data_IF_680087245334
#
_entry.id   IF_680087245334
#
_cell.length_a   1.000
_cell.length_b   1.000
_cell.length_c   1.000
_cell.angle_alpha   90.00
_cell.angle_beta   90.00
_cell.angle_gamma   90.00
#
_symmetry.space_group_name_H-M   'P 1'
#
loop_
_entity.id
_entity.type
_entity.pdbx_description
1 polymer ?
#
# COMPACT_ATOMS: atom_id res chain seq x y z
N UNK A 1 -18.26 23.74 -13.26
CA UNK A 1 -16.99 23.22 -13.83
C UNK A 1 -17.61 21.86 -12.72
N UNK A 2 -16.97 20.22 -13.87
CA UNK A 2 -18.36 19.28 -13.23
C UNK A 2 -16.63 18.71 -12.43
N UNK A 3 -16.87 18.45 -11.28
CA UNK A 3 -15.72 17.74 -10.37
C UNK A 3 -16.43 16.07 -10.60
N UNK A 4 -15.07 15.36 -11.16
CA UNK A 4 -14.74 14.62 -12.10
C UNK A 4 -13.91 13.03 -10.78
N UNK A 5 -15.20 13.13 -9.89
CA UNK A 5 -14.76 11.95 -8.63
C UNK A 5 -16.17 11.89 -8.14
N UNK A 6 -16.66 10.33 -8.93
CA UNK A 6 -17.59 9.72 -7.85
C UNK A 6 -16.74 9.55 -6.70
N UNK A 7 -17.52 9.33 -5.33
CA UNK A 7 -16.73 8.73 -4.30
C UNK A 7 -16.83 7.11 -4.87
N UNK A 8 -15.40 6.64 -3.82
CA UNK A 8 -15.80 5.38 -4.03
C UNK A 8 -16.18 4.57 -3.12
N UNK A 9 -17.21 5.30 -2.19
CA UNK A 9 -17.92 4.24 -1.21
C UNK A 9 -18.84 5.75 0.00
N UNK A 10 -19.54 5.67 0.40
CA UNK A 10 -20.90 6.35 1.42
C UNK A 10 -19.63 6.93 2.64
N UNK A 11 -18.74 6.05 2.84
CA UNK A 11 -17.47 6.36 4.17
C UNK A 11 -17.10 7.82 3.21
N UNK A 12 -16.30 7.72 2.20
CA UNK A 12 -15.63 8.39 1.60
C UNK A 12 -16.24 10.13 1.18
N UNK A 13 -17.27 9.88 1.12
CA UNK A 13 -18.73 10.89 0.43
C UNK A 13 -18.61 11.91 2.09
N UNK A 14 -18.70 10.72 3.52
CA UNK A 14 -19.29 11.37 4.76
C UNK A 14 -18.14 12.26 5.05
N UNK A 15 -16.63 11.56 4.67
CA UNK A 15 -15.69 12.69 5.10
C UNK A 15 -15.10 13.43 4.57
N UNK A 16 -15.16 13.79 3.02
CA UNK A 16 -15.01 14.88 2.34
C UNK A 16 -16.09 15.72 2.47
N UNK A 17 -17.67 15.73 2.70
CA UNK A 17 -18.88 16.21 3.59
C UNK A 17 -18.35 17.00 4.89
N UNK A 18 -18.33 16.19 5.44
CA UNK A 18 -17.21 16.75 6.91
C UNK A 18 -16.28 17.63 6.90
N UNK A 19 -15.66 17.54 5.98
CA UNK A 19 -14.05 18.47 5.99
C UNK A 19 -14.48 19.74 5.33
N UNK A 20 -15.70 19.50 4.33
CA UNK A 20 -16.32 20.91 3.54
C UNK A 20 -17.30 21.86 4.83
N UNK A 21 -17.72 20.96 5.21
CA UNK A 21 -18.34 21.27 6.41
C UNK A 21 -17.42 22.50 7.60
N UNK A 22 -15.85 22.19 7.45
CA UNK A 22 -15.31 22.80 8.41
C UNK A 22 -15.98 22.57 9.77
N UNK A 23 -16.21 21.27 10.03
CA UNK A 23 -16.37 20.52 11.61
C UNK A 23 -14.78 20.69 12.40
N UNK A 24 -13.96 20.41 11.50
CA UNK A 24 -12.30 19.59 12.18
C UNK A 24 -11.76 20.56 13.03
N UNK A 25 -11.62 20.70 14.15
CA UNK A 25 -10.73 21.63 14.99
C UNK A 25 -9.26 21.18 15.24
N UNK A 26 -8.41 21.86 15.36
CA UNK A 26 -6.95 21.62 15.67
C UNK A 26 -6.97 20.87 17.21
N UNK A 27 -6.43 19.77 17.63
CA UNK A 27 -6.71 18.81 18.54
C UNK A 27 -5.68 19.66 19.76
N UNK A 28 -6.06 20.03 21.02
CA UNK A 28 -4.68 21.15 22.08
C UNK A 28 -3.20 20.73 21.81
N UNK A 29 -3.28 19.02 21.64
CA UNK A 29 -1.68 19.08 21.19
C UNK A 29 -1.31 18.65 20.13
N UNK A 30 -1.85 19.47 19.19
CA UNK A 30 -1.51 19.25 17.70
C UNK A 30 -0.16 18.89 17.41
N UNK A 31 1.16 19.49 18.10
CA UNK A 31 2.50 19.07 17.46
C UNK A 31 2.46 17.63 17.99
N UNK A 32 2.26 17.41 19.61
CA UNK A 32 2.83 16.06 19.82
C UNK A 32 1.76 14.99 19.29
N UNK A 33 0.44 15.28 18.79
CA UNK A 33 -0.42 14.37 17.67
C UNK A 33 0.17 14.02 16.08
N UNK A 34 0.69 14.99 15.87
CA UNK A 34 1.15 15.01 14.64
C UNK A 34 2.33 14.52 14.46
N UNK A 35 3.56 14.36 15.38
CA UNK A 35 4.56 13.55 15.54
C UNK A 35 4.16 12.42 15.81
N UNK A 36 3.37 11.95 16.25
CA UNK A 36 2.60 10.62 16.31
C UNK A 36 2.42 10.06 15.26
N UNK A 37 1.80 10.94 14.81
CA UNK A 37 0.89 9.99 13.00
C UNK A 37 1.98 10.08 12.50
N UNK A 38 3.21 11.08 12.08
CA UNK A 38 4.35 11.16 10.76
C UNK A 38 4.82 9.86 11.65
N UNK A 39 5.25 9.59 12.98
CA UNK A 39 5.87 8.03 13.81
C UNK A 39 5.31 7.20 13.01
N UNK A 40 3.92 7.21 13.59
CA UNK A 40 3.11 5.98 12.82
C UNK A 40 3.03 5.60 11.31
N UNK A 41 2.56 7.15 10.91
CA UNK A 41 3.02 6.46 9.10
C UNK A 41 4.41 5.78 8.60
N UNK A 42 5.46 6.27 9.30
CA UNK A 42 6.88 6.34 8.82
C UNK A 42 6.83 4.47 9.11
N UNK A 43 6.14 4.00 10.32
CA UNK A 43 6.92 2.50 10.82
C UNK A 43 5.82 1.57 9.85
N UNK A 44 4.93 2.57 9.14
CA UNK A 44 3.61 1.50 8.59
C UNK A 44 4.32 1.32 6.95
N UNK A 45 5.21 2.37 6.61
CA UNK A 45 5.81 2.15 5.26
C UNK A 45 7.45 1.91 5.20
N UNK A 46 7.59 1.81 6.53
CA UNK A 46 8.94 0.68 6.43
C UNK A 46 9.06 -0.57 6.00
N UNK A 47 9.93 -0.93 5.32
CA UNK A 47 9.81 -2.14 4.39
C UNK A 47 11.53 -2.73 4.50
N UNK A 48 11.55 -3.82 4.79
CA UNK A 48 12.81 -4.34 4.95
C UNK A 48 13.34 -5.17 3.82
N UNK A 49 14.70 -4.60 3.10
CA UNK A 49 15.43 -5.45 2.39
C UNK A 49 15.96 -6.57 2.35
N UNK A 50 15.61 -8.02 2.13
CA UNK A 50 16.05 -9.16 1.95
C UNK A 50 16.65 -9.41 0.85
N UNK A 51 17.62 -10.42 0.99
CA UNK A 51 18.63 -11.38 -0.04
C UNK A 51 18.44 -12.55 -0.21
N UNK A 52 17.61 -12.99 -1.22
CA UNK A 52 17.13 -13.76 -1.49
C UNK A 52 17.66 -14.74 -2.80
N UNK A 53 18.47 -16.00 -2.80
CA UNK A 53 19.04 -16.75 -3.62
C UNK A 53 17.94 -17.01 -4.48
N UNK A 54 18.27 -16.56 -5.57
CA UNK A 54 17.30 -17.83 -7.07
C UNK A 54 18.07 -18.18 -7.82
N UNK A 55 17.47 -19.24 -8.58
CA UNK A 55 18.35 -19.27 -10.23
C UNK A 55 18.04 -18.31 -11.52
N UNK A 56 19.12 -18.39 -11.89
CA UNK A 56 19.17 -17.40 -12.96
C UNK A 56 17.92 -17.32 -13.65
N UNK A 57 17.59 -18.88 -13.91
CA UNK A 57 16.38 -19.34 -15.16
C UNK A 57 15.44 -18.68 -14.35
N UNK A 58 14.85 -18.54 -12.87
CA UNK A 58 13.73 -18.00 -12.17
C UNK A 58 13.41 -16.59 -11.86
N UNK A 59 15.13 -16.16 -12.38
CA UNK A 59 14.93 -14.79 -12.00
C UNK A 59 14.48 -14.50 -13.85
N UNK A 60 14.74 -15.03 -14.74
CA UNK A 60 14.59 -14.47 -15.98
C UNK A 60 13.17 -14.92 -15.94
N UNK A 61 12.37 -15.82 -15.94
CA UNK A 61 10.82 -15.91 -16.07
C UNK A 61 10.28 -15.00 -14.34
N UNK A 62 10.53 -14.65 -13.77
CA UNK A 62 9.92 -13.90 -13.10
C UNK A 62 10.04 -12.68 -13.88
N UNK A 63 11.32 -11.81 -14.49
CA UNK A 63 10.83 -10.59 -15.04
C UNK A 63 10.26 -10.91 -16.16
N UNK A 64 9.78 -11.62 -16.70
CA UNK A 64 9.35 -11.93 -17.89
C UNK A 64 7.67 -11.87 -17.40
N UNK A 65 7.23 -12.09 -16.32
CA UNK A 65 6.07 -12.30 -15.98
C UNK A 65 5.90 -10.95 -15.11
N UNK A 66 6.68 -10.06 -14.80
CA UNK A 66 6.50 -8.72 -14.26
C UNK A 66 6.50 -8.06 -15.42
N UNK A 67 7.05 -8.25 -16.59
CA UNK A 67 6.80 -7.20 -17.61
C UNK A 67 5.47 -7.10 -18.13
N UNK A 68 5.02 -8.38 -17.97
CA UNK A 68 3.62 -8.44 -18.89
C UNK A 68 2.55 -8.39 -17.76
N UNK A 69 2.50 -7.96 -16.58
CA UNK A 69 1.74 -7.52 -15.81
C UNK A 69 2.01 -5.84 -15.82
N UNK A 70 3.18 -5.53 -16.21
CA UNK A 70 3.40 -4.15 -16.70
C UNK A 70 4.25 -3.25 -14.64
N UNK A 71 4.51 -4.30 -14.01
CA UNK A 71 5.50 -3.85 -12.77
C UNK A 71 6.77 -3.88 -12.55
N UNK A 72 7.45 -3.68 -12.01
CA UNK A 72 8.49 -4.31 -11.56
C UNK A 72 8.68 -5.69 -10.89
N UNK A 73 9.78 -6.51 -11.24
CA UNK A 73 10.03 -7.77 -11.17
C UNK A 73 10.75 -7.49 -9.35
N UNK A 74 10.60 -6.90 -8.76
CA UNK A 74 10.61 -6.39 -7.08
C UNK A 74 9.59 -6.75 -6.65
N UNK A 75 8.31 -6.07 -7.39
CA UNK A 75 7.02 -5.86 -6.74
C UNK A 75 6.34 -6.81 -6.99
N UNK A 76 6.07 -7.58 -8.16
CA UNK A 76 5.77 -8.71 -8.19
C UNK A 76 6.09 -10.39 -6.93
N UNK A 77 7.62 -10.29 -6.51
CA UNK A 77 8.65 -10.68 -5.68
C UNK A 77 7.52 -10.85 -4.35
N UNK A 78 7.17 -9.42 -4.14
CA UNK A 78 7.25 -8.77 -2.56
C UNK A 78 5.48 -9.30 -2.52
N UNK A 79 4.84 -8.95 -3.97
CA UNK A 79 3.13 -9.43 -3.55
C UNK A 79 3.00 -11.07 -3.83
N UNK A 80 4.35 -11.73 -4.08
CA UNK A 80 4.32 -13.18 -4.01
C UNK A 80 4.32 -13.16 -2.95
N UNK A 81 5.29 -13.14 -2.09
CA UNK A 81 5.32 -13.42 -0.46
C UNK A 81 4.40 -13.07 0.22
N UNK A 82 3.84 -11.88 0.05
CA UNK A 82 2.60 -11.32 0.91
C UNK A 82 1.35 -12.09 0.48
N UNK A 83 1.12 -12.84 -0.56
CA UNK A 83 -0.30 -13.65 -1.12
C UNK A 83 0.40 -15.10 -0.14
N UNK A 84 1.48 -15.35 -0.05
CA UNK A 84 1.83 -16.60 0.42
C UNK A 84 1.54 -16.39 2.06
N UNK A 85 2.30 -15.56 2.25
CA UNK A 85 1.66 -15.25 4.29
C UNK A 85 0.19 -15.47 4.27
N UNK A 86 -0.50 -14.57 3.70
CA UNK A 86 -1.88 -14.36 3.29
C UNK A 86 -2.84 -15.42 3.44
N UNK A 87 -1.85 -16.65 2.77
CA UNK A 87 -2.91 -17.90 2.84
C UNK A 87 -3.39 -18.23 1.33
N UNK A 88 -3.50 -16.86 0.68
CA UNK A 88 -4.18 -16.50 -0.57
C UNK A 88 -3.16 -17.70 -1.79
N UNK A 89 -1.76 -17.97 -1.73
CA UNK A 89 -1.17 -18.57 -2.24
C UNK A 89 -0.83 -19.84 -1.84
N UNK A 90 -1.60 -21.12 -2.38
CA UNK A 90 -1.51 -22.69 -1.20
C UNK A 90 -0.08 -22.95 -2.29
N UNK A 91 1.00 -23.74 -2.32
CA UNK A 91 1.73 -24.25 -2.33
C UNK A 91 0.54 -26.00 -2.45
N UNK A 92 0.52 -26.53 -3.91
CA UNK A 92 0.38 -28.04 -3.93
C UNK A 92 1.34 -29.17 -3.74
N UNK A 93 1.76 -29.50 -2.65
CA UNK A 93 2.81 -30.34 -2.34
C UNK A 93 2.36 -31.79 -2.73
#
# INVERSE_FOLDING_TARGET
MKDRFEYFDEEEKELIESFERGEWRRVDNFEEEKEKAVAAAKATFAQEQISILVSKQDINRLKIRAMEEGIPYQILASGIIHKYLDGRLSESL
#
